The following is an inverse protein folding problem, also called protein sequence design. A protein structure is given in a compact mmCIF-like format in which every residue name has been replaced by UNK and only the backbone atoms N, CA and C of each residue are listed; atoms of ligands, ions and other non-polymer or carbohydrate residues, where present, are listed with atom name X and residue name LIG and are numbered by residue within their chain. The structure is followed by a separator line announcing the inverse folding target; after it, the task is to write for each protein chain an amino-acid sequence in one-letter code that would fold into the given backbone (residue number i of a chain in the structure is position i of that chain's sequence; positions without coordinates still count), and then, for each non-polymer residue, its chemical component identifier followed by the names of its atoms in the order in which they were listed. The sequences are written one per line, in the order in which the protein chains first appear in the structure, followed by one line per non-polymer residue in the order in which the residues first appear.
data_IF_686463478394
#
_entry.id   IF_686463478394
#
_cell.length_a   1.000
_cell.length_b   1.000
_cell.length_c   1.000
_cell.angle_alpha   90.00
_cell.angle_beta   90.00
_cell.angle_gamma   90.00
#
_symmetry.space_group_name_H-M   'P 1'
#
loop_
_entity.id
_entity.type
_entity.pdbx_description
1 polymer ?
#
# COMPACT_ATOMS: atom_id res chain seq x y z
N UNK A 1 18.63 -3.11 -2.37
CA UNK A 1 18.08 -3.50 -1.74
C UNK A 1 17.23 -2.95 -0.61
N UNK A 2 16.13 -2.13 -0.69
CA UNK A 2 15.55 -1.06 0.54
C UNK A 2 14.06 -1.85 0.81
N UNK A 3 13.70 -1.94 2.20
CA UNK A 3 12.31 -2.09 2.93
C UNK A 3 11.34 -1.28 2.97
N UNK A 4 10.52 -0.96 2.76
CA UNK A 4 9.64 -0.30 2.87
C UNK A 4 8.49 -0.61 3.82
N UNK A 5 8.33 -0.23 5.16
CA UNK A 5 7.41 -0.37 5.66
C UNK A 5 6.10 0.30 6.12
N UNK A 6 5.16 -0.51 5.91
CA UNK A 6 3.86 0.60 6.05
C UNK A 6 2.28 0.24 6.88
N UNK A 7 2.03 1.30 7.44
CA UNK A 7 1.29 1.27 8.30
C UNK A 7 -0.31 2.01 8.02
N UNK A 8 -1.23 1.76 7.43
CA UNK A 8 -2.61 2.18 7.10
C UNK A 8 -3.71 2.19 8.50
N UNK A 9 -4.17 2.89 8.94
CA UNK A 9 -5.47 2.88 10.18
C UNK A 9 -6.04 3.50 9.68
N UNK A 10 -7.33 2.71 10.27
CA UNK A 10 -8.76 3.52 10.45
C UNK A 10 -8.71 4.49 11.87
N UNK A 11 -9.44 5.52 11.27
CA UNK A 11 -9.28 6.45 12.80
C UNK A 11 -10.37 5.81 13.88
N UNK A 12 -11.45 5.90 12.80
CA UNK A 12 -12.86 5.37 13.08
C UNK A 12 -13.42 4.00 12.78
N UNK A 13 -14.63 3.43 12.77
CA UNK A 13 -14.95 2.38 12.49
C UNK A 13 -15.82 2.95 10.93
N UNK A 14 -15.46 2.41 10.16
CA UNK A 14 -16.27 2.83 9.01
C UNK A 14 -17.59 2.48 8.81
N UNK A 15 -18.27 3.72 8.69
CA UNK A 15 -19.40 3.04 8.23
C UNK A 15 -20.08 1.78 7.55
N UNK A 16 -19.46 1.62 5.95
CA UNK A 16 -19.52 0.34 5.62
C UNK A 16 -18.53 -0.46 5.77
N UNK A 17 -18.53 -2.01 6.29
CA UNK A 17 -17.13 -2.43 6.34
C UNK A 17 -17.54 -4.03 5.06
N UNK A 18 -16.70 -3.83 4.25
CA UNK A 18 -16.34 -4.47 2.90
C UNK A 18 -15.28 -4.89 2.31
N UNK A 19 -14.89 -4.89 1.57
CA UNK A 19 -13.61 -5.24 0.91
C UNK A 19 -12.90 -4.42 0.28
N UNK A 20 -11.85 -3.48 0.47
CA UNK A 20 -11.09 -2.51 0.28
C UNK A 20 -9.29 -2.87 -0.41
N UNK A 21 -8.89 -2.03 -0.91
CA UNK A 21 -7.73 -2.26 -1.23
C UNK A 21 -6.65 -1.01 -1.43
N UNK A 22 -5.40 -1.80 -1.32
CA UNK A 22 -4.62 0.03 -1.37
C UNK A 22 -3.22 -0.23 -2.12
N UNK A 23 -2.57 0.62 -3.05
CA UNK A 23 -1.18 0.21 -3.70
C UNK A 23 0.07 1.42 -2.85
N UNK A 24 0.89 0.40 -3.39
CA UNK A 24 2.05 1.20 -2.55
C UNK A 24 2.98 1.20 -4.01
N UNK A 25 3.22 2.19 -4.84
CA UNK A 25 4.31 2.64 -5.71
C UNK A 25 5.45 3.53 -5.33
N UNK A 26 6.90 3.41 -5.98
CA UNK A 26 7.63 4.32 -5.99
C UNK A 26 8.65 4.58 -7.09
N UNK A 27 9.36 5.82 -6.89
CA UNK A 27 9.94 6.11 -8.29
C UNK A 27 11.67 5.98 -7.19
N UNK A 28 12.52 5.23 -7.65
CA UNK A 28 13.72 5.25 -7.23
C UNK A 28 15.12 6.16 -8.38
N UNK A 29 16.00 6.79 -7.72
CA UNK A 29 16.92 7.35 -8.37
C UNK A 29 18.11 7.43 -7.43
N UNK A 30 19.64 7.21 -8.34
CA UNK A 30 20.59 7.53 -8.32
C UNK A 30 21.76 8.74 -7.49
N UNK A 31 22.19 8.96 -7.43
CA UNK A 31 23.11 10.17 -6.61
C UNK A 31 23.35 11.10 -7.39
N UNK A 32 22.94 11.01 -8.94
CA UNK A 32 22.90 11.63 -10.23
C UNK A 32 21.51 12.22 -10.74
N UNK A 33 20.01 11.75 -9.79
CA UNK A 33 18.63 11.44 -9.70
C UNK A 33 18.54 11.38 -11.53
N UNK A 34 19.43 10.13 -11.64
CA UNK A 34 18.55 9.27 -12.82
C UNK A 34 17.68 8.24 -12.30
N UNK A 35 16.36 8.19 -12.64
CA UNK A 35 15.54 7.16 -12.50
C UNK A 35 15.85 5.95 -12.54
N UNK A 36 16.02 4.70 -11.87
CA UNK A 36 16.74 3.53 -11.75
C UNK A 36 15.38 2.56 -11.98
N UNK A 37 15.43 1.65 -12.80
CA UNK A 37 14.31 0.34 -13.10
C UNK A 37 14.70 -0.70 -12.08
N UNK A 38 13.97 -0.77 -11.34
CA UNK A 38 13.23 -1.28 -10.13
C UNK A 38 12.61 -2.60 -10.19
N UNK A 39 12.52 -3.67 -9.31
CA UNK A 39 11.60 -4.68 -9.28
C UNK A 39 11.06 -4.76 -7.59
N UNK A 40 10.07 -5.50 -7.58
CA UNK A 40 9.44 -5.80 -6.04
C UNK A 40 9.95 -7.00 -6.00
N UNK A 41 10.93 -7.06 -4.70
CA UNK A 41 11.77 -8.47 -4.17
C UNK A 41 10.92 -8.84 -3.08
N UNK A 42 10.10 -9.02 -2.50
CA UNK A 42 9.27 -9.02 -1.57
C UNK A 42 7.79 -8.01 -1.28
N UNK A 43 6.86 -8.70 -0.75
CA UNK A 43 5.41 -8.25 -0.53
C UNK A 43 4.69 -9.00 0.67
N UNK A 44 4.39 -8.30 1.78
CA UNK A 44 3.64 -9.11 2.76
C UNK A 44 2.69 -7.97 3.68
N UNK A 45 1.48 -8.31 3.42
CA UNK A 45 0.54 -7.47 3.81
C UNK A 45 -0.53 -8.50 5.04
N UNK A 46 -1.01 -7.29 5.60
CA UNK A 46 -1.56 -8.29 6.88
C UNK A 46 -2.71 -7.32 7.64
N UNK A 47 -4.17 -7.74 7.81
CA UNK A 47 -5.02 -6.85 8.30
C UNK A 47 -5.17 -7.47 9.79
N UNK A 48 -5.33 -6.68 10.61
CA UNK A 48 -5.55 -7.06 12.20
C UNK A 48 -6.85 -6.48 12.81
N UNK A 49 -7.69 -6.62 13.31
CA UNK A 49 -9.00 -6.78 13.25
C UNK A 49 -9.45 -6.10 15.30
N UNK A 50 -10.09 -5.00 15.59
CA UNK A 50 -10.31 -4.82 16.54
C UNK A 50 -11.73 -4.79 16.78
N UNK A 51 -11.85 -4.89 18.12
CA UNK A 51 -13.69 -4.96 18.65
C UNK A 51 -14.68 -3.72 18.32
N UNK A 52 -15.72 -4.31 17.14
CA UNK A 52 -16.42 -2.61 17.26
C UNK A 52 -17.06 -1.69 18.28
N UNK A 53 -17.34 -2.68 19.28
CA UNK A 53 -17.95 -1.89 20.91
C UNK A 53 -16.98 -0.75 21.27
N UNK A 54 -15.23 -1.69 21.46
CA UNK A 54 -14.38 -0.94 22.17
C UNK A 54 -12.95 -0.31 21.00
N UNK A 55 -13.24 -0.80 20.11
CA UNK A 55 -11.95 -0.61 19.01
C UNK A 55 -11.14 -1.28 20.11
N UNK A 56 -10.78 -2.15 20.55
CA UNK A 56 -9.88 -2.45 21.22
C UNK A 56 -9.69 -4.13 20.42
N UNK A 57 -7.80 -4.17 20.15
CA UNK A 57 -7.61 -5.58 19.48
C UNK A 57 -8.51 -6.86 19.44
N UNK A 58 -8.87 -7.22 18.64
CA UNK A 58 -9.65 -8.92 19.21
C UNK A 58 -8.33 -9.63 19.05
N UNK A 59 -7.59 -9.68 19.40
CA UNK A 59 -5.89 -10.79 18.64
C UNK A 59 -6.61 -11.43 17.43
N UNK A 60 -7.05 -10.78 16.17
CA UNK A 60 -7.66 -11.59 14.99
C UNK A 60 -6.87 -11.13 14.20
N UNK A 61 -6.34 -11.59 12.94
CA UNK A 61 -6.21 -10.98 11.41
C UNK A 61 -5.82 -11.84 10.67
N UNK A 62 -5.73 -11.21 9.23
CA UNK A 62 -6.11 -11.78 8.12
C UNK A 62 -4.46 -11.34 7.00
N UNK A 63 -4.32 -12.48 6.51
CA UNK A 63 -3.09 -12.01 5.09
C UNK A 63 -4.03 -11.17 3.90
N UNK A 64 -3.42 -10.17 3.31
CA UNK A 64 -3.88 -9.22 2.23
C UNK A 64 -2.72 -9.83 0.82
N UNK A 65 -3.28 -10.46 0.03
CA UNK A 65 -2.59 -10.35 -1.42
C UNK A 65 -2.27 -9.62 -2.20
N UNK A 66 -0.83 -9.82 -2.44
CA UNK A 66 -0.27 -8.34 -2.88
C UNK A 66 0.13 -8.92 -4.16
N UNK A 67 -0.46 -8.65 -5.03
CA UNK A 67 -0.22 -8.33 -6.18
C UNK A 67 1.53 -7.33 -6.34
N UNK A 68 2.31 -8.39 -6.96
CA UNK A 68 3.52 -7.73 -7.58
C UNK A 68 3.82 -7.65 -8.97
N UNK A 69 2.81 -8.20 -10.04
CA UNK A 69 3.29 -8.20 -10.99
C UNK A 69 3.37 -6.81 -11.83
N UNK A 70 3.35 -5.56 -11.36
CA UNK A 70 3.57 -4.66 -11.91
C UNK A 70 4.77 -3.82 -11.79
N UNK A 71 5.35 -3.11 -12.60
CA UNK A 71 6.45 -2.40 -12.60
C UNK A 71 6.62 -1.21 -11.60
N UNK A 72 7.69 -0.75 -10.73
CA UNK A 72 7.42 0.18 -9.62
C UNK A 72 6.19 -0.08 -8.46
N UNK A 73 5.64 -0.94 -8.22
CA UNK A 73 4.38 -0.87 -7.51
C UNK A 73 4.37 -2.14 -6.74
N UNK A 74 3.26 -2.30 -6.11
CA UNK A 74 2.01 -3.37 -5.41
C UNK A 74 0.88 -2.77 -5.48
N UNK A 75 0.18 -3.93 -4.85
CA UNK A 75 -1.24 -3.50 -5.03
C UNK A 75 -1.86 -4.81 -4.12
N UNK A 76 -2.41 -4.52 -2.62
CA UNK A 76 -2.96 -5.12 -1.49
C UNK A 76 -4.35 -5.37 -1.45
N UNK A 77 -5.19 -6.28 -2.26
CA UNK A 77 -6.49 -6.89 -2.58
C UNK A 77 -6.63 -8.75 -2.74
N UNK A 78 -7.80 -8.93 -1.59
CA UNK A 78 -9.07 -7.95 -1.14
C UNK A 78 -8.35 -7.75 0.06
N UNK A 79 -8.46 -6.56 0.61
CA UNK A 79 -8.82 -6.07 2.02
C UNK A 79 -9.82 -6.46 3.23
N UNK A 80 -10.31 -7.56 3.57
CA UNK A 80 -11.49 -7.47 4.22
C UNK A 80 -11.88 -6.77 5.62
N UNK A 81 -12.40 -5.72 5.61
CA UNK A 81 -12.63 -4.68 6.52
C UNK A 81 -13.87 -5.72 7.15
N UNK A 82 -14.65 -6.43 7.26
CA UNK A 82 -15.81 -7.09 7.66
C UNK A 82 -15.25 -8.49 8.46
N UNK A 83 -14.78 -8.78 9.13
CA UNK A 83 -14.12 -10.24 9.39
C UNK A 83 -15.84 -10.69 9.65
N UNK A 84 -15.67 -11.72 9.79
CA UNK A 84 -16.83 -12.98 9.45
C UNK A 84 -18.22 -13.17 10.48
N UNK A 85 -17.65 -11.84 11.56
CA UNK A 85 -18.80 -11.52 12.20
C UNK A 85 -18.95 -10.13 12.54
N UNK A 86 -20.34 -9.03 13.17
CA UNK A 86 -20.21 -7.86 13.18
C UNK A 86 -19.76 -6.88 14.35
N UNK A 87 -18.94 -8.27 15.06
CA UNK A 87 -18.47 -7.68 15.90
C UNK A 87 -17.20 -7.10 16.39
N UNK A 88 -16.64 -7.35 15.01
CA UNK A 88 -15.18 -6.89 14.71
C UNK A 88 -14.72 -6.46 13.69
N UNK A 89 -13.87 -4.94 13.20
CA UNK A 89 -13.59 -4.48 11.49
C UNK A 89 -12.20 -4.53 11.67
N UNK A 90 -11.65 -4.67 10.23
CA UNK A 90 -9.96 -4.63 10.27
C UNK A 90 -9.84 -2.99 10.51
N UNK A 91 -9.10 -2.58 11.25
CA UNK A 91 -9.00 -1.30 11.59
C UNK A 91 -7.62 -0.71 11.62
N UNK A 92 -6.70 -1.75 11.18
CA UNK A 92 -5.24 -1.83 10.92
C UNK A 92 -4.76 -2.82 10.06
N UNK A 93 -4.02 -2.08 8.73
CA UNK A 93 -3.52 -2.78 7.73
C UNK A 93 -1.94 -2.11 7.81
N UNK A 94 -1.04 -3.29 8.00
CA UNK A 94 0.05 -3.25 8.06
C UNK A 94 1.11 -4.49 7.06
N UNK A 95 2.27 -4.06 6.90
CA UNK A 95 3.22 -5.11 5.82
C UNK A 95 4.53 -4.04 6.09
N UNK A 96 5.26 -5.30 4.83
CA UNK A 96 6.38 -4.58 4.48
C UNK A 96 6.35 -5.14 2.85
N UNK A 97 7.19 -4.06 1.43
CA UNK A 97 7.52 -4.29 0.64
C UNK A 97 9.19 -4.18 0.62
N UNK A 98 9.40 -5.20 -0.32
CA UNK A 98 11.30 -4.80 -0.32
C UNK A 98 11.58 -4.91 -2.21
N UNK A 99 11.99 -3.39 -2.29
CA UNK A 99 12.47 -2.53 -3.52
C UNK A 99 13.59 -3.11 -3.55
N UNK A 100 14.22 -3.77 -4.97
CA UNK A 100 14.99 -3.73 -5.62
C UNK A 100 15.70 -3.01 -6.73
N UNK A 101 16.89 -3.05 -7.37
CA UNK A 101 16.99 -2.29 -8.41
C UNK A 101 17.60 -3.76 -9.62
N UNK A 102 16.77 -3.51 -10.76
CA UNK A 102 17.22 -4.54 -11.81
C UNK A 102 18.81 -4.61 -12.29
N UNK A 103 19.11 -3.93 -11.73
CA UNK A 103 20.57 -4.09 -12.31
C UNK A 103 21.41 -4.01 -10.64
N UNK A 104 22.76 -4.82 -10.34
CA UNK A 104 23.43 -4.85 -9.48
C UNK A 104 24.14 -3.56 -9.54
N UNK A 105 24.32 -2.62 -10.35
CA UNK A 105 25.32 -1.79 -10.29
C UNK A 105 24.89 -0.35 -10.33
N UNK A 106 24.07 -0.53 -9.84
CA UNK A 106 23.52 1.15 -9.57
C UNK A 106 23.05 0.84 -7.63
N UNK A 107 23.85 1.91 -7.32
CA UNK A 107 23.10 2.12 -5.73
C UNK A 107 21.82 3.39 -6.03
N UNK A 108 20.93 2.69 -5.23
CA UNK A 108 19.79 3.57 -4.85
C UNK A 108 19.96 4.47 -3.82
N UNK A 109 20.02 6.27 -4.02
CA UNK A 109 20.29 6.86 -3.67
C UNK A 109 18.88 7.72 -3.38
N UNK A 110 17.76 7.25 -3.66
CA UNK A 110 16.55 8.32 -3.22
C UNK A 110 15.70 6.97 -4.08
N UNK A 111 14.57 7.50 -2.90
CA UNK A 111 13.35 6.76 -3.19
C UNK A 111 12.44 7.46 -2.80
N UNK A 112 11.07 7.59 -3.43
CA UNK A 112 9.55 8.43 -3.08
C UNK A 112 8.74 7.30 -3.07
N UNK A 113 7.94 7.22 -2.07
CA UNK A 113 6.75 6.76 -2.06
C UNK A 113 5.88 7.33 -2.23
N UNK A 114 4.97 6.46 -2.42
CA UNK A 114 3.28 6.64 -3.12
C UNK A 114 2.60 5.87 -2.36
N UNK A 115 1.14 6.08 -1.19
CA UNK A 115 0.58 5.27 -0.80
C UNK A 115 -0.89 5.88 -1.52
N UNK A 116 -1.67 4.83 -2.04
CA UNK A 116 -3.10 5.33 -2.32
C UNK A 116 -3.60 4.37 -0.99
N UNK A 117 -5.40 4.43 -1.03
CA UNK A 117 -6.09 3.73 0.17
C UNK A 117 -7.74 3.73 -0.56
N UNK A 118 -8.38 2.59 -1.21
CA UNK A 118 -9.31 2.98 -1.57
C UNK A 118 -10.46 1.93 -1.15
N UNK A 119 -11.99 2.68 -0.43
CA UNK A 119 -12.59 2.50 0.11
C UNK A 119 -13.80 1.91 -0.64
N UNK A 120 -14.22 0.48 -0.54
CA UNK A 120 -15.90 0.34 -0.75
C UNK A 120 -16.54 0.86 -0.22
N UNK A 121 -17.62 1.62 -0.82
CA UNK A 121 -18.87 2.16 -0.05
C UNK A 121 -20.02 1.64 -0.10
N UNK A 122 -20.49 0.19 -0.79
CA UNK A 122 -21.49 -0.49 -1.06
C UNK A 122 -21.06 -2.33 -0.70
N UNK A 123 -21.35 -2.53 -0.24
CA UNK A 123 -21.22 -4.41 -0.28
C UNK A 123 -21.40 -5.01 -1.80
N UNK A 124 -20.33 -5.08 -2.79
CA UNK A 124 -19.86 -5.72 -3.77
C UNK A 124 -19.25 -6.94 -3.82
N UNK A 125 -19.34 -7.94 -4.78
CA UNK A 125 -19.03 -8.90 -5.40
C UNK A 125 -17.64 -8.94 -5.79
N UNK A 126 -16.27 -8.93 -5.29
CA UNK A 126 -15.54 -8.73 -6.19
C UNK A 126 -15.41 -9.25 -7.71
N UNK A 127 -14.85 -8.90 -8.66
CA UNK A 127 -14.13 -8.84 -9.62
C UNK A 127 -13.13 -8.28 -9.73
N UNK A 128 -12.09 -9.04 -10.44
CA UNK A 128 -10.43 -8.73 -10.56
C UNK A 128 -9.94 -7.46 -11.20
N UNK A 129 -10.87 -6.96 -11.13
CA UNK A 129 -10.16 -5.52 -12.12
C UNK A 129 -10.08 -4.15 -11.48
N UNK A 130 -8.91 -3.98 -10.94
CA UNK A 130 -9.05 -2.44 -10.17
C UNK A 130 -7.77 -1.86 -10.13
N UNK A 131 -8.14 -0.47 -11.59
CA UNK A 131 -6.39 0.43 -12.09
C UNK A 131 -6.48 1.62 -11.10
N UNK A 132 -5.96 1.94 -10.45
CA UNK A 132 -5.47 2.84 -9.87
C UNK A 132 -4.50 3.71 -10.61
N UNK A 133 -4.71 4.47 -11.38
CA UNK A 133 -4.03 5.29 -12.44
C UNK A 133 -3.73 6.89 -11.91
N UNK A 134 -1.84 6.40 -10.97
CA UNK A 134 -1.40 7.59 -10.70
C UNK A 134 -0.97 8.41 -11.85
N UNK A 135 -1.39 9.13 -12.21
CA UNK A 135 -1.46 10.45 -13.21
C UNK A 135 0.23 10.85 -12.87
N UNK A 136 0.22 11.51 -12.05
CA UNK A 136 1.37 12.49 -11.92
C UNK A 136 2.76 11.55 -11.37
N UNK A 137 3.08 12.01 -12.87
CA UNK A 137 5.01 11.24 -12.58
C UNK A 137 5.15 10.05 -13.37
N UNK A 138 4.83 9.56 -14.22
CA UNK A 138 5.14 8.79 -15.52
C UNK A 138 4.84 7.07 -14.50
N UNK A 139 4.00 7.23 -13.58
CA UNK A 139 4.05 5.54 -13.09
C UNK A 139 1.99 5.50 -13.55
N UNK A 140 2.11 4.42 -13.86
CA UNK A 140 0.87 4.05 -14.25
C UNK A 140 0.91 2.44 -13.19
N UNK A 141 0.47 2.77 -12.17
CA UNK A 141 0.02 1.51 -11.10
C UNK A 141 -1.47 1.31 -11.20
N UNK A 142 -1.57 0.43 -12.34
CA UNK A 142 -3.57 0.26 -12.83
C UNK A 142 -4.19 -0.53 -11.90
N UNK A 143 -5.16 0.84 -10.51
CA UNK A 143 -5.39 0.25 -9.55
C UNK A 143 -7.80 0.33 -10.41
N UNK A 144 -8.17 -0.32 -11.03
CA UNK A 144 -9.42 -0.40 -11.29
C UNK A 144 -10.21 -0.49 -9.79
N UNK A 145 -10.76 0.23 -9.31
CA UNK A 145 -11.86 0.85 -8.71
C UNK A 145 -13.09 -0.03 -9.84
N UNK A 146 -13.88 -1.17 -8.67
CA UNK A 146 -15.37 -1.59 -9.23
C UNK A 146 -15.95 -0.11 -8.90
N UNK A 147 -17.32 -0.34 -9.53
CA UNK A 147 -18.34 0.86 -9.77
C UNK A 147 -18.30 2.10 -8.28
N UNK A 148 -18.15 1.04 -7.04
CA UNK A 148 -18.26 2.01 -5.98
C UNK A 148 -16.80 2.23 -5.07
N UNK A 149 -15.63 2.56 -5.55
CA UNK A 149 -14.99 2.41 -5.00
C UNK A 149 -14.59 3.76 -4.68
N UNK A 150 -14.15 4.32 -3.15
CA UNK A 150 -13.61 5.38 -3.69
C UNK A 150 -12.35 5.81 -2.75
N UNK A 151 -11.45 6.83 -3.70
CA UNK A 151 -9.67 6.72 -2.71
C UNK A 151 -10.26 7.48 -2.01
N UNK A 152 -9.98 7.38 -0.49
CA UNK A 152 -10.05 8.08 0.82
C UNK A 152 -9.00 8.39 1.01
N UNK A 153 -7.95 8.10 1.07
CA UNK A 153 -6.66 8.49 1.26
C UNK A 153 -5.42 8.27 0.17
N UNK A 154 -4.78 8.97 0.00
CA UNK A 154 -3.61 9.46 -0.39
C UNK A 154 -2.31 10.35 0.55
N UNK A 155 -1.14 9.72 -0.21
CA UNK A 155 0.30 9.94 0.84
C UNK A 155 1.44 10.15 -0.11
N UNK A 156 2.59 11.09 -0.28
CA UNK A 156 3.78 10.39 -0.68
C UNK A 156 5.13 11.08 0.35
N UNK A 157 6.06 10.56 0.40
CA UNK A 157 7.05 10.48 1.27
C UNK A 157 8.36 10.17 0.30
N UNK A 158 9.64 11.19 0.44
CA UNK A 158 10.35 10.98 0.03
C UNK A 158 11.86 10.77 0.97
N UNK A 159 12.57 9.80 0.57
CA UNK A 159 13.36 9.36 1.69
C UNK A 159 14.59 9.48 0.53
N UNK A 160 15.95 9.98 1.07
CA UNK A 160 17.54 10.19 0.60
C UNK A 160 18.73 9.00 1.88
N UNK A 161 18.91 8.07 0.91
CA UNK A 161 20.44 7.70 1.72
C UNK A 161 21.40 8.52 2.33
N UNK A 162 21.45 8.53 3.65
CA UNK A 162 22.57 9.22 4.36
C UNK A 162 23.73 7.95 4.84
N UNK A 163 24.39 7.34 4.11
CA UNK A 163 25.22 6.17 4.41
C UNK A 163 25.03 5.36 5.58
N UNK A 164 24.04 5.62 6.40
CA UNK A 164 23.90 4.55 7.41
C UNK A 164 21.99 3.82 7.20
N UNK A 165 21.07 4.26 6.45
CA UNK A 165 20.34 4.53 6.30
C UNK A 165 19.24 5.09 5.36
N UNK A 166 17.92 5.25 4.86
CA UNK A 166 16.93 6.05 4.61
C UNK A 166 16.43 6.68 5.60
N UNK A 167 16.50 8.49 5.21
CA UNK A 167 16.24 9.34 5.84
C UNK A 167 15.06 10.03 5.73
N UNK A 168 13.76 10.44 5.96
CA UNK A 168 12.83 11.31 5.28
C UNK A 168 14.08 12.62 4.66
N UNK A 169 13.83 12.95 3.73
CA UNK A 169 13.83 13.92 3.11
C UNK A 169 12.69 15.07 2.34
N UNK A 170 11.24 14.80 2.78
CA UNK A 170 10.52 16.00 2.88
C UNK A 170 9.35 15.07 2.37
N UNK A 171 7.94 15.27 3.02
CA UNK A 171 6.49 15.03 2.88
C UNK A 171 6.21 16.18 1.69
N UNK A 172 5.26 15.74 0.78
CA UNK A 172 4.84 16.76 -0.10
C UNK A 172 2.76 16.54 0.23
#
# INVERSE_FOLDING_TARGET
KVTIAYDIKWSERPIYVGIDSFGIGWIAADSSSHQLATKTASAVGEVSYCYASTGNSAGLSSSVDMDTSQSGGVVGTPVIINHQNTSTYGKHISGTVGVGTQSNSSNMETIQIFVAYAHSTVSVTFSADVALQWKQVGMSINFTPQKKTTIIARGNATFKYNGQGYQTAGTV
#
